data_IF_505909046561
#
_entry.id   IF_505909046561
#
_cell.length_a   1.000
_cell.length_b   1.000
_cell.length_c   1.000
_cell.angle_alpha   90.00
_cell.angle_beta   90.00
_cell.angle_gamma   90.00
#
_symmetry.space_group_name_H-M   'P 1'
#
loop_
_entity.id
_entity.type
_entity.pdbx_description
1 polymer ?
#
# COMPACT_ATOMS: atom_id res chain seq x y z
N UNK A 1 -17.02 11.00 -3.55
CA UNK A 1 -15.97 11.46 -3.87
C UNK A 1 -15.35 10.03 -3.27
N UNK A 2 -14.21 9.71 -3.93
CA UNK A 2 -13.47 8.71 -4.09
C UNK A 2 -11.92 9.36 -3.19
N UNK A 3 -12.14 8.52 -1.52
CA UNK A 3 -11.22 8.95 -0.92
C UNK A 3 -9.71 8.17 -0.81
N UNK A 4 -9.87 7.27 -2.50
CA UNK A 4 -8.60 6.29 -3.10
C UNK A 4 -7.52 7.41 -3.32
N UNK A 5 -5.70 7.06 -3.24
CA UNK A 5 -5.24 8.17 -3.64
C UNK A 5 -4.45 7.41 -4.67
N UNK A 6 -4.48 5.71 -4.63
CA UNK A 6 -3.44 4.99 -5.17
C UNK A 6 -4.13 3.70 -5.70
N UNK A 7 -4.51 3.12 -6.43
CA UNK A 7 -5.38 1.64 -6.50
C UNK A 7 -4.44 0.73 -7.93
N UNK A 8 -3.38 -0.08 -7.30
CA UNK A 8 -3.09 -0.72 -8.53
C UNK A 8 -2.76 -2.05 -8.12
N UNK A 9 -2.83 -3.57 -8.69
CA UNK A 9 -2.60 -4.59 -9.08
C UNK A 9 -1.20 -4.71 -9.09
N UNK A 10 -0.17 -5.53 -7.98
CA UNK A 10 1.06 -5.90 -7.71
C UNK A 10 1.45 -7.48 -7.95
N UNK A 11 2.40 -7.88 -8.40
CA UNK A 11 2.90 -9.09 -8.11
C UNK A 11 4.54 -9.11 -7.94
N UNK A 12 4.35 -9.59 -6.77
CA UNK A 12 5.82 -10.43 -5.93
C UNK A 12 6.74 -10.53 -6.74
N UNK A 13 7.65 -10.08 -7.10
CA UNK A 13 9.17 -10.86 -7.41
C UNK A 13 10.07 -11.22 -6.82
N UNK A 14 10.19 -11.03 -5.55
CA UNK A 14 11.16 -10.95 -4.55
C UNK A 14 10.63 -10.85 -3.52
N UNK A 15 10.77 -11.83 -2.16
CA UNK A 15 10.89 -11.26 -0.65
C UNK A 15 12.32 -11.39 -0.05
N UNK A 16 12.47 -10.66 0.93
CA UNK A 16 13.86 -10.79 1.54
C UNK A 16 14.72 -10.62 0.81
N UNK A 17 15.14 -10.17 -0.18
CA UNK A 17 16.26 -10.49 -1.43
C UNK A 17 17.31 -9.94 -0.69
N UNK A 18 18.17 -9.18 0.25
CA UNK A 18 19.20 -9.16 1.26
C UNK A 18 19.39 -9.88 1.92
N UNK A 19 18.20 -10.99 2.39
CA UNK A 19 18.54 -11.74 3.52
C UNK A 19 17.20 -11.56 4.23
N UNK A 20 16.60 -12.50 5.62
CA UNK A 20 15.67 -12.31 6.55
C UNK A 20 16.54 -11.80 8.09
N UNK A 21 16.03 -10.51 7.94
CA UNK A 21 16.98 -10.21 9.03
C UNK A 21 16.04 -10.34 10.21
N UNK A 22 14.40 -10.05 10.38
CA UNK A 22 13.80 -9.96 11.41
C UNK A 22 12.57 -11.20 10.99
N UNK A 23 12.11 -11.94 12.09
CA UNK A 23 11.63 -13.12 12.04
C UNK A 23 10.21 -12.97 11.22
N UNK A 24 10.26 -11.97 12.06
CA UNK A 24 7.84 -11.59 12.06
C UNK A 24 7.98 -10.62 10.72
N UNK A 25 9.02 -9.81 10.12
CA UNK A 25 8.89 -8.49 9.17
C UNK A 25 9.75 -9.31 7.94
N UNK A 26 8.83 -9.04 6.78
CA UNK A 26 9.59 -9.70 5.51
C UNK A 26 9.38 -8.07 4.65
N UNK A 27 10.40 -8.15 3.42
CA UNK A 27 10.71 -7.41 3.13
C UNK A 27 10.09 -7.52 0.91
N UNK A 28 9.36 -7.48 0.88
CA UNK A 28 8.71 -7.30 -0.15
C UNK A 28 8.72 -6.46 -1.45
N UNK A 29 9.69 -6.71 -2.76
CA UNK A 29 9.70 -6.28 -3.78
C UNK A 29 8.43 -7.14 -4.73
N UNK A 30 7.14 -6.20 -5.00
CA UNK A 30 6.51 -5.88 -5.77
C UNK A 30 6.49 -5.30 -7.57
N UNK A 31 6.12 -5.60 -8.57
CA UNK A 31 6.06 -4.94 -9.41
C UNK A 31 4.80 -4.62 -10.45
N UNK A 32 4.37 -3.67 -10.37
CA UNK A 32 2.88 -3.20 -11.22
C UNK A 32 2.76 -3.88 -12.50
N UNK A 33 1.62 -4.28 -12.64
CA UNK A 33 0.93 -4.65 -13.45
C UNK A 33 1.43 -3.70 -14.83
N UNK A 34 1.14 -2.60 -14.72
CA UNK A 34 1.32 -1.59 -15.74
C UNK A 34 2.66 -1.69 -15.84
N UNK A 35 3.78 -2.28 -15.42
CA UNK A 35 5.44 -2.51 -15.63
C UNK A 35 5.70 -1.02 -15.47
N UNK A 36 5.51 0.11 -15.12
CA UNK A 36 5.69 1.29 -14.54
C UNK A 36 5.87 1.23 -13.66
N UNK A 37 5.41 0.97 -12.46
CA UNK A 37 5.07 1.15 -11.08
C UNK A 37 5.95 -0.09 -10.59
N UNK A 38 6.90 0.60 -9.33
CA UNK A 38 8.12 -0.34 -8.90
C UNK A 38 7.63 -0.05 -7.03
N UNK A 39 7.14 -1.04 -6.16
CA UNK A 39 6.75 -1.29 -4.90
C UNK A 39 7.88 -1.90 -3.93
N UNK A 40 8.55 -1.84 -2.82
CA UNK A 40 9.19 -2.14 -1.48
C UNK A 40 8.29 -2.08 -0.51
N UNK A 41 7.96 -3.05 -0.01
CA UNK A 41 7.23 -2.70 0.90
C UNK A 41 7.37 -4.05 1.79
N UNK A 42 7.88 -3.00 3.64
CA UNK A 42 7.95 -4.10 4.88
C UNK A 42 6.50 -4.15 5.30
N UNK A 43 6.21 -5.94 5.44
CA UNK A 43 5.30 -6.46 6.10
C UNK A 43 5.53 -7.44 6.80
N UNK A 44 4.30 -7.56 8.13
CA UNK A 44 4.34 -8.46 9.11
C UNK A 44 4.26 -9.73 8.66
N UNK A 45 5.37 -10.39 7.84
CA UNK A 45 4.95 -11.89 7.61
C UNK A 45 4.23 -13.25 8.84
N UNK A 46 4.30 -13.10 9.41
CA UNK A 46 3.54 -13.80 10.52
C UNK A 46 2.13 -13.46 10.34
N UNK A 47 1.10 -12.40 10.16
CA UNK A 47 0.12 -12.57 10.17
C UNK A 47 -0.43 -12.14 8.80
N UNK A 48 0.41 -12.30 7.69
CA UNK A 48 0.04 -12.06 6.29
C UNK A 48 1.37 -12.33 5.47
N UNK A 49 1.05 -14.43 5.60
CA UNK A 49 2.02 -15.00 4.43
C UNK A 49 1.83 -14.22 3.04
N UNK A 50 3.14 -13.70 2.43
CA UNK A 50 3.10 -13.88 0.76
C UNK A 50 4.04 -14.42 0.46
N UNK A 51 3.40 -14.49 -0.80
CA UNK A 51 4.06 -16.06 -1.42
C UNK A 51 4.60 -15.24 -3.03
N UNK A 52 5.92 -15.42 -2.99
CA UNK A 52 6.62 -14.80 -4.73
C UNK A 52 5.75 -15.46 -6.20
N UNK A 53 5.23 -14.59 -7.07
CA UNK A 53 4.71 -14.85 -8.00
C UNK A 53 2.99 -14.61 -8.02
N UNK A 54 2.60 -14.39 -6.87
CA UNK A 54 1.22 -14.01 -6.66
C UNK A 54 1.00 -12.47 -7.01
N UNK A 55 -0.36 -12.29 -7.33
CA UNK A 55 -0.97 -10.96 -6.83
C UNK A 55 -1.58 -10.57 -5.93
N UNK A 56 -1.36 -9.08 -5.74
CA UNK A 56 -1.60 -8.72 -4.84
C UNK A 56 -2.22 -7.17 -4.92
N UNK A 57 -3.68 -7.17 -4.70
CA UNK A 57 -4.15 -5.59 -4.86
C UNK A 57 -3.64 -4.55 -3.63
N UNK A 58 -3.06 -3.65 -4.15
CA UNK A 58 -2.81 -2.46 -3.22
C UNK A 58 -3.62 -1.62 -3.75
N UNK A 59 -4.28 -0.58 -2.24
CA UNK A 59 -4.77 0.20 -2.26
C UNK A 59 -4.49 0.99 -1.23
N UNK A 60 -3.94 2.37 -1.90
CA UNK A 60 -3.69 3.69 -0.83
C UNK A 60 -4.79 5.24 -0.61
N UNK A 61 -5.56 5.13 0.77
CA UNK A 61 -6.47 5.99 0.86
C UNK A 61 -6.24 6.79 1.88
N UNK A 62 -6.79 8.08 2.01
CA UNK A 62 -6.87 8.74 3.00
C UNK A 62 -7.81 8.41 4.36
N UNK A 63 -8.86 8.10 3.86
CA UNK A 63 -10.10 7.67 4.72
C UNK A 63 -10.50 5.78 4.60
N UNK A 64 -10.79 5.50 5.77
CA UNK A 64 -11.40 3.76 5.61
C UNK A 64 -13.09 4.14 5.39
N UNK A 65 -13.47 5.39 5.25
CA UNK A 65 -15.10 5.59 4.99
C UNK A 65 -15.35 5.73 3.69
N UNK A 66 -15.85 5.30 3.28
CA UNK A 66 -16.74 5.24 2.13
C UNK A 66 -17.53 6.53 1.60
N UNK A 67 -17.74 7.31 2.66
CA UNK A 67 -18.18 8.89 2.30
C UNK A 67 -19.95 8.64 1.98
N UNK A 68 -19.94 7.62 2.61
CA UNK A 68 -21.98 6.98 2.66
C UNK A 68 -22.33 7.35 3.66
N UNK A 69 -23.09 8.70 4.61
CA UNK A 69 -24.02 8.90 5.41
C UNK A 69 -25.38 7.91 4.74
N UNK A 70 -25.27 6.36 5.21
CA UNK A 70 -25.75 5.68 4.70
C UNK A 70 -27.15 5.11 6.03
N UNK A 71 -27.78 5.67 6.91
CA UNK A 71 -28.46 5.24 7.77
C UNK A 71 -28.88 4.04 7.96
N UNK A 72 -28.00 2.96 8.32
CA UNK A 72 -28.48 1.35 8.43
C UNK A 72 -28.70 1.23 9.87
N UNK A 73 -29.73 1.05 10.49
CA UNK A 73 -30.03 0.94 11.66
C UNK A 73 -29.19 -0.24 12.92
N UNK A 74 -28.49 -0.73 11.65
CA UNK A 74 -27.44 -1.51 12.91
C UNK A 74 -26.66 -1.25 13.29
N UNK A 75 -25.13 -0.24 13.07
CA UNK A 75 -24.40 0.86 13.20
C UNK A 75 -23.23 -0.13 12.54
N UNK A 76 -23.26 -1.34 11.13
CA UNK A 76 -21.91 -1.60 11.12
C UNK A 76 -22.19 -0.81 9.71
N UNK A 77 -21.48 0.18 9.57
CA UNK A 77 -20.73 0.78 8.30
C UNK A 77 -19.66 -0.14 7.55
N UNK A 78 -19.96 -0.68 6.21
CA UNK A 78 -19.52 -1.44 5.06
C UNK A 78 -18.47 -0.25 5.22
N UNK A 79 -17.51 -0.89 5.69
CA UNK A 79 -16.48 -0.31 5.22
C UNK A 79 -15.45 -0.28 4.14
N UNK A 80 -14.26 0.07 4.00
CA UNK A 80 -13.21 -0.11 2.72
C UNK A 80 -12.54 -1.54 3.44
N UNK A 81 -11.82 -1.32 4.62
CA UNK A 81 -11.33 -2.31 5.53
C UNK A 81 -12.18 -3.66 5.40
N UNK A 82 -13.13 -4.38 5.64
CA UNK A 82 -13.91 -5.45 5.16
C UNK A 82 -14.09 -6.41 4.04
N UNK A 83 -13.31 -5.41 2.92
CA UNK A 83 -13.07 -5.75 1.51
C UNK A 83 -11.34 -6.10 1.70
N UNK A 84 -10.46 -6.00 2.39
CA UNK A 84 -9.17 -6.08 2.48
C UNK A 84 -8.65 -7.01 3.57
N UNK A 85 -7.62 -7.63 3.62
CA UNK A 85 -6.65 -8.46 4.54
C UNK A 85 -6.39 -8.02 5.39
N UNK A 86 -5.37 -7.06 4.61
CA UNK A 86 -4.36 -6.47 5.30
C UNK A 86 -4.43 -4.52 5.55
N UNK A 87 -4.50 -4.41 6.51
CA UNK A 87 -4.43 -2.66 6.33
C UNK A 87 -3.01 -2.05 7.23
N UNK A 88 -2.82 -0.96 7.19
CA UNK A 88 -1.79 -0.56 8.23
C UNK A 88 -2.25 1.11 7.69
N UNK A 89 -2.12 1.72 8.61
CA UNK A 89 -2.12 3.56 8.64
C UNK A 89 -0.44 3.97 9.04
N UNK A 90 -0.13 4.67 8.15
CA UNK A 90 0.84 5.18 7.92
C UNK A 90 0.96 6.81 7.35
N UNK A 91 2.48 7.95 7.82
CA UNK A 91 2.46 8.39 7.23
C UNK A 91 3.69 9.41 5.99
N UNK A 92 3.42 10.03 5.18
CA UNK A 92 4.29 9.99 3.59
C UNK A 92 5.14 11.09 3.96
N UNK A 93 6.32 10.70 4.63
CA UNK A 93 7.25 11.51 5.17
C UNK A 93 8.40 11.89 4.34
N UNK A 94 8.48 11.17 2.81
CA UNK A 94 9.21 11.75 1.99
C UNK A 94 8.86 11.47 0.44
N UNK A 95 9.31 12.53 -0.32
CA UNK A 95 8.75 12.49 -1.77
C UNK A 95 9.99 12.92 -1.99
N UNK A 96 10.62 11.39 -3.17
CA UNK A 96 12.30 12.03 -4.24
C UNK A 96 11.73 11.87 -5.53
N UNK A 97 12.08 13.27 -6.30
CA UNK A 97 11.96 12.79 -7.98
C UNK A 97 13.46 11.68 -8.13
N UNK A 98 13.31 10.57 -8.53
CA UNK A 98 13.91 9.88 -9.33
C UNK A 98 14.05 9.85 -10.86
N UNK A 99 14.65 10.78 -11.40
CA UNK A 99 14.92 10.94 -13.32
C UNK A 99 13.72 11.13 -13.54
N UNK A 100 13.02 10.23 -13.97
CA UNK A 100 11.74 10.02 -14.95
C UNK A 100 10.39 9.52 -14.01
N UNK A 101 11.17 9.03 -12.75
CA UNK A 101 9.78 8.58 -11.70
C UNK A 101 10.14 9.16 -10.97
N UNK A 102 8.88 9.08 -9.51
CA UNK A 102 8.61 9.51 -8.65
C UNK A 102 8.50 8.45 -7.35
N UNK A 103 9.24 8.73 -6.46
CA UNK A 103 9.51 7.90 -5.58
C UNK A 103 8.95 8.06 -4.12
N UNK A 104 8.24 7.43 -3.64
CA UNK A 104 6.99 7.82 -2.46
C UNK A 104 7.55 7.10 -1.14
N UNK A 105 7.82 7.59 -0.15
CA UNK A 105 8.33 7.21 0.91
C UNK A 105 7.50 7.22 1.92
N UNK A 106 6.64 6.36 2.63
CA UNK A 106 5.57 6.04 3.54
C UNK A 106 6.28 5.30 4.59
N UNK A 107 5.73 5.78 6.10
CA UNK A 107 6.16 5.00 7.23
C UNK A 107 4.84 4.54 8.02
N UNK A 108 4.82 3.00 8.37
CA UNK A 108 4.03 2.54 9.04
C UNK A 108 4.43 1.97 10.37
N UNK A 109 4.66 3.00 11.22
CA UNK A 109 5.00 2.82 12.91
C UNK A 109 6.32 2.28 12.76
N UNK A 110 7.30 2.10 11.41
CA UNK A 110 8.68 1.29 11.70
C UNK A 110 8.54 0.65 10.25
N UNK A 111 7.56 0.17 9.77
CA UNK A 111 7.40 -0.83 8.41
C UNK A 111 7.42 0.57 7.57
N UNK A 112 8.03 0.10 6.54
CA UNK A 112 8.90 1.38 5.59
C UNK A 112 7.73 0.75 4.00
N UNK A 113 7.52 2.03 3.01
CA UNK A 113 7.10 1.61 1.62
C UNK A 113 7.77 2.49 1.05
N UNK A 114 8.24 1.97 -0.22
CA UNK A 114 8.70 2.84 -1.50
C UNK A 114 7.90 2.30 -2.24
N UNK A 115 7.44 3.40 -3.37
CA UNK A 115 6.78 3.08 -4.29
C UNK A 115 7.53 4.19 -5.28
N UNK A 116 7.60 4.04 -6.62
CA UNK A 116 8.26 4.27 -7.34
C UNK A 116 7.05 4.47 -8.80
N UNK A 117 6.73 5.71 -9.28
CA UNK A 117 5.68 5.36 -10.04
C UNK A 117 6.14 6.93 -11.22
N UNK A 118 5.42 6.99 -12.57
CA UNK A 118 5.41 8.18 -13.24
C UNK A 118 4.34 9.17 -12.43
N UNK A 119 5.05 10.54 -12.57
CA UNK A 119 4.67 11.67 -11.85
C UNK A 119 2.95 12.03 -12.11
N UNK A 120 2.62 11.28 -12.74
CA UNK A 120 1.03 11.32 -13.24
C UNK A 120 -0.03 10.72 -12.40
N UNK A 121 0.70 9.44 -11.77
CA UNK A 121 0.18 8.35 -10.86
C UNK A 121 0.37 8.96 -9.03
N UNK A 122 1.73 9.74 -9.21
CA UNK A 122 2.01 10.37 -8.19
C UNK A 122 1.76 11.69 -7.43
N UNK A 123 0.91 12.44 -8.39
CA UNK A 123 0.39 13.78 -8.48
C UNK A 123 -0.74 13.96 -7.14
N UNK A 124 -1.35 13.03 -6.50
CA UNK A 124 -2.12 12.76 -5.48
C UNK A 124 -1.49 13.02 -3.99
N UNK A 125 -0.28 12.72 -4.36
CA UNK A 125 0.09 12.60 -2.95
C UNK A 125 1.19 13.68 -2.45
N UNK A 126 0.98 14.16 -1.06
CA UNK A 126 1.54 15.26 -0.57
C UNK A 126 1.90 14.95 0.61
N UNK A 127 3.13 15.50 1.00
CA UNK A 127 4.07 15.66 2.41
C UNK A 127 3.61 15.46 3.55
N UNK A 128 3.36 14.57 4.90
CA UNK A 128 3.02 14.92 5.83
C UNK A 128 1.34 14.42 5.48
N UNK A 129 1.30 13.59 4.40
CA UNK A 129 -0.29 12.88 4.81
C UNK A 129 -0.28 12.18 5.21
N UNK A 130 -1.89 11.24 6.17
CA UNK A 130 -1.79 10.23 6.61
C UNK A 130 -2.39 9.89 5.59
N UNK A 131 -2.11 7.99 5.36
CA UNK A 131 -2.49 7.10 4.58
C UNK A 131 -2.76 5.62 5.15
N UNK A 132 -4.33 5.31 4.71
CA UNK A 132 -4.51 3.59 4.91
C UNK A 132 -3.82 3.32 3.68
N UNK A 133 -3.06 2.20 3.75
CA UNK A 133 -2.71 0.79 3.20
C UNK A 133 -3.68 -0.20 3.49
N UNK A 134 -4.34 -0.30 2.17
CA UNK A 134 -5.13 -1.98 1.93
C UNK A 134 -4.49 -2.42 1.28
N UNK A 135 -4.31 -4.17 1.59
CA UNK A 135 -3.59 -4.71 0.77
C UNK A 135 -4.74 -6.11 0.45
N UNK A 136 -4.80 -6.89 -0.68
CA UNK A 136 -5.51 -8.44 -0.63
C UNK A 136 -5.24 -9.30 -1.73
N UNK A 137 -5.05 -10.77 -1.15
CA UNK A 137 -4.48 -11.17 -2.17
C UNK A 137 -5.68 -11.51 -3.50
N UNK A 138 -5.25 -11.64 -4.83
CA UNK A 138 -6.16 -12.03 -5.76
C UNK A 138 -6.19 -13.20 -6.53
#
# INVERSE_FOLDING_TARGET
MSNIVFDETFKIVGIDVDGKIYDKVSRIDAKGEDGITDMVLDINSEIYPVFVNKLYRMVLSRTLDLGGSDNHPEGKTISLADKFEYIMHGLLYKVAEESSKVAVYISFGGLQLKLCSAPLNMSKFKLDQRLFLLLRKI
#
